data_IF_824861166457
#
_entry.id   IF_824861166457
#
_cell.length_a   1.000
_cell.length_b   1.000
_cell.length_c   1.000
_cell.angle_alpha   90.00
_cell.angle_beta   90.00
_cell.angle_gamma   90.00
#
_symmetry.space_group_name_H-M   'P 1'
#
loop_
_entity.id
_entity.type
_entity.pdbx_description
1 polymer ?
#
# COMPACT_ATOMS: atom_id res chain seq x y z
N UNK A 1 -6.44 20.36 53.43
CA UNK A 1 -7.04 20.53 51.88
C UNK A 1 -5.92 19.41 51.15
N UNK A 2 -5.87 18.53 50.68
CA UNK A 2 -5.27 17.69 50.57
C UNK A 2 -4.86 17.93 48.69
N UNK A 3 -3.49 18.06 47.98
CA UNK A 3 -3.42 18.34 46.64
C UNK A 3 -4.09 17.49 45.81
N UNK A 4 -4.67 18.40 45.04
CA UNK A 4 -5.10 17.53 44.29
C UNK A 4 -4.05 17.20 43.05
N UNK A 5 -3.96 16.18 42.82
CA UNK A 5 -2.56 15.39 41.57
C UNK A 5 -3.63 15.25 40.18
N UNK A 6 -3.27 16.37 39.26
CA UNK A 6 -3.66 15.96 38.02
C UNK A 6 -2.72 14.98 37.28
N UNK A 7 -3.18 13.98 37.16
CA UNK A 7 -2.29 13.01 35.95
C UNK A 7 -2.64 13.36 35.05
N UNK A 8 -1.50 12.99 34.02
CA UNK A 8 -1.74 13.67 32.55
C UNK A 8 -2.16 12.68 31.39
N UNK A 9 -3.20 13.35 31.41
CA UNK A 9 -4.14 12.21 30.16
C UNK A 9 -2.96 12.49 29.03
N UNK A 10 -2.09 10.87 28.59
CA UNK A 10 -1.49 11.04 27.31
C UNK A 10 -2.88 10.66 26.37
N UNK A 11 -2.77 12.13 25.18
CA UNK A 11 -3.48 11.52 24.30
C UNK A 11 -2.77 11.03 23.34
N UNK A 12 -3.32 9.77 23.31
CA UNK A 12 -3.15 8.93 22.05
C UNK A 12 -4.06 9.41 20.33
N UNK A 13 -2.96 10.11 19.56
CA UNK A 13 -3.55 10.57 18.86
C UNK A 13 -4.66 9.02 18.02
N UNK A 14 -5.43 8.94 17.34
CA UNK A 14 -6.02 8.03 16.58
C UNK A 14 -6.09 8.38 15.26
N UNK A 15 -6.16 6.85 14.39
CA UNK A 15 -6.20 7.72 12.72
C UNK A 15 -7.29 8.15 12.62
N UNK A 16 -6.91 8.87 11.75
CA UNK A 16 -8.36 9.99 10.81
C UNK A 16 -8.89 9.20 10.26
N UNK A 17 -8.85 8.38 9.23
CA UNK A 17 -9.60 7.22 9.41
C UNK A 17 -9.18 5.58 9.60
N UNK A 18 -10.56 4.89 9.65
CA UNK A 18 -10.22 3.41 9.67
C UNK A 18 -11.28 2.49 8.58
N UNK A 19 -10.65 1.37 7.95
CA UNK A 19 -11.53 0.90 7.01
C UNK A 19 -10.93 -0.36 7.67
N UNK A 20 -11.44 -0.90 8.55
CA UNK A 20 -11.10 -2.33 9.89
C UNK A 20 -12.18 -3.43 9.08
N UNK A 21 -13.70 -3.15 8.45
CA UNK A 21 -14.39 -4.04 8.45
C UNK A 21 -15.52 -4.21 9.69
N UNK A 22 -15.10 -3.64 11.30
CA UNK A 22 -15.28 -3.99 12.31
C UNK A 22 -17.23 -3.10 12.25
N UNK A 23 -17.46 -2.56 11.09
CA UNK A 23 -19.01 -2.38 10.55
C UNK A 23 -19.62 -3.76 10.40
N UNK A 24 -19.40 -4.72 10.11
CA UNK A 24 -19.80 -5.94 9.32
C UNK A 24 -20.03 -5.77 7.92
N UNK A 25 -19.86 -4.29 7.37
CA UNK A 25 -20.51 -4.37 5.80
C UNK A 25 -19.42 -3.44 5.51
N UNK A 26 -19.56 -3.29 4.35
CA UNK A 26 -18.14 -2.19 3.00
C UNK A 26 -18.53 -0.92 3.63
N UNK A 27 -19.02 -0.24 4.11
CA UNK A 27 -19.41 1.00 4.52
C UNK A 27 -18.46 2.25 5.01
N UNK A 28 -17.49 1.67 5.34
CA UNK A 28 -16.03 2.49 5.66
C UNK A 28 -15.28 2.82 4.45
N UNK A 29 -15.94 2.93 3.27
CA UNK A 29 -15.22 2.99 1.99
C UNK A 29 -16.14 3.70 1.27
N UNK A 30 -15.81 4.81 0.62
CA UNK A 30 -16.59 5.73 -0.24
C UNK A 30 -16.95 4.97 -1.90
N UNK A 31 -16.36 3.97 -2.01
CA UNK A 31 -16.82 3.44 -3.36
C UNK A 31 -15.98 1.51 -3.88
N UNK A 32 -16.67 1.42 -4.49
CA UNK A 32 -16.81 -0.08 -4.63
C UNK A 32 -16.20 -0.28 -6.12
N UNK A 33 -15.64 -1.34 -6.54
CA UNK A 33 -15.37 -1.17 -7.86
C UNK A 33 -15.60 -2.92 -8.47
N UNK A 34 -17.02 -2.98 -9.39
CA UNK A 34 -17.18 -4.26 -9.14
C UNK A 34 -17.31 -5.05 -8.16
N UNK A 35 -17.64 -5.08 -7.10
CA UNK A 35 -18.01 -5.25 -5.47
C UNK A 35 -19.04 -6.58 -6.20
N UNK A 36 -19.77 -6.03 -6.96
CA UNK A 36 -20.88 -7.14 -7.37
C UNK A 36 -21.11 -7.32 -9.31
N UNK A 37 -21.09 -8.49 -9.81
CA UNK A 37 -20.81 -8.74 -11.14
C UNK A 37 -22.09 -8.95 -11.20
N UNK A 38 -23.02 -9.49 -12.45
CA UNK A 38 -24.46 -10.12 -12.38
C UNK A 38 -25.16 -10.66 -11.20
N UNK A 39 -25.42 -10.21 -10.27
CA UNK A 39 -25.84 -10.91 -8.95
C UNK A 39 -24.36 -11.55 -8.22
N UNK A 40 -23.40 -11.37 -7.99
CA UNK A 40 -22.23 -12.56 -7.67
C UNK A 40 -21.71 -11.43 -7.22
N UNK A 41 -21.91 -11.25 -5.41
CA UNK A 41 -20.67 -10.47 -4.87
C UNK A 41 -18.74 -10.96 -5.03
N UNK A 42 -17.99 -10.43 -5.32
CA UNK A 42 -16.93 -10.19 -5.45
C UNK A 42 -16.07 -9.76 -4.22
N UNK A 43 -16.63 -8.85 -3.56
CA UNK A 43 -16.11 -8.03 -2.23
C UNK A 43 -17.35 -8.75 -1.24
N UNK A 44 -16.75 -9.47 0.05
CA UNK A 44 -17.57 -10.44 0.90
C UNK A 44 -17.11 -9.72 2.35
N UNK A 45 -17.75 -9.52 3.29
CA UNK A 45 -16.98 -9.12 4.54
C UNK A 45 -17.55 -10.89 5.33
N UNK A 46 -15.89 -10.91 5.84
CA UNK A 46 -15.45 -12.57 6.18
C UNK A 46 -15.55 -12.05 7.95
N UNK A 47 -15.58 -13.74 8.39
CA UNK A 47 -14.95 -13.50 9.96
C UNK A 47 -13.79 -14.81 9.92
N UNK A 48 -13.23 -15.17 9.59
CA UNK A 48 -12.69 -16.78 8.93
C UNK A 48 -10.92 -16.53 9.04
N UNK A 49 -11.21 -15.39 8.44
CA UNK A 49 -9.31 -15.02 7.68
C UNK A 49 -9.22 -13.83 8.53
N UNK A 50 -8.89 -13.17 9.52
CA UNK A 50 -8.99 -11.79 10.07
C UNK A 50 -7.66 -11.45 10.43
N UNK A 51 -7.19 -10.32 10.00
CA UNK A 51 -5.97 -9.76 11.05
C UNK A 51 -5.93 -8.85 12.54
N UNK A 52 -7.06 -8.56 12.61
CA UNK A 52 -7.41 -7.70 13.83
C UNK A 52 -9.03 -8.31 14.09
N UNK A 53 -9.78 -7.79 15.23
CA UNK A 53 -10.60 -7.55 14.66
C UNK A 53 -11.80 -8.92 15.00
N UNK A 54 -12.77 -9.00 14.15
CA UNK A 54 -13.51 -9.68 13.69
C UNK A 54 -13.88 -9.84 12.74
N UNK A 55 -13.57 -9.01 11.77
CA UNK A 55 -13.87 -8.73 10.36
C UNK A 55 -12.93 -8.45 8.78
N UNK A 56 -12.81 -9.07 8.17
CA UNK A 56 -11.82 -8.48 7.28
C UNK A 56 -12.80 -8.37 5.64
N UNK A 57 -12.29 -7.63 4.55
CA UNK A 57 -12.88 -7.95 3.47
C UNK A 57 -12.17 -8.96 2.84
N UNK A 58 -13.04 -9.93 2.12
CA UNK A 58 -12.26 -11.16 1.02
C UNK A 58 -12.90 -10.71 -0.03
N UNK A 59 -11.96 -10.44 -1.02
CA UNK A 59 -12.34 -9.83 -2.74
C UNK A 59 -11.63 -11.34 -3.55
N UNK A 60 -12.30 -11.13 -4.59
CA UNK A 60 -11.82 -12.20 -5.91
C UNK A 60 -11.88 -11.55 -6.79
N UNK A 61 -10.96 -11.61 -7.80
CA UNK A 61 -11.07 -11.31 -8.97
C UNK A 61 -11.60 -12.04 -10.00
N UNK A 62 -12.73 -12.21 -10.80
CA UNK A 62 -12.84 -12.97 -12.05
C UNK A 62 -12.88 -12.35 -13.50
N UNK A 63 -12.73 -12.97 -14.53
CA UNK A 63 -12.55 -12.63 -15.79
C UNK A 63 -13.28 -11.69 -16.37
N UNK A 64 -14.75 -11.49 -15.63
CA UNK A 64 -16.14 -10.76 -15.47
C UNK A 64 -15.73 -9.38 -14.95
N UNK A 65 -14.95 -9.68 -14.30
CA UNK A 65 -14.99 -8.49 -13.78
C UNK A 65 -14.26 -6.92 -14.31
N UNK A 66 -15.08 -6.41 -15.43
CA UNK A 66 -14.54 -5.97 -16.75
C UNK A 66 -14.84 -4.48 -16.11
N UNK A 67 -13.86 -3.27 -16.38
CA UNK A 67 -13.85 -1.67 -16.63
C UNK A 67 -14.49 -1.19 -17.85
N UNK A 68 -15.57 -0.87 -17.57
CA UNK A 68 -16.24 -0.05 -18.58
C UNK A 68 -15.19 0.70 -19.90
N UNK A 69 -14.12 1.71 -19.47
CA UNK A 69 -14.03 2.52 -19.77
C UNK A 69 -12.52 1.59 -20.83
N UNK A 70 -11.78 0.60 -19.60
CA UNK A 70 -10.78 0.15 -20.73
C UNK A 70 -10.52 -1.56 -20.72
N UNK A 71 -11.21 -1.50 -20.39
CA UNK A 71 -11.29 -3.10 -19.91
C UNK A 71 -10.13 -3.85 -18.85
N UNK A 72 -9.98 -3.22 -18.11
CA UNK A 72 -8.88 -3.81 -16.93
C UNK A 72 -9.97 -4.88 -16.59
N UNK A 73 -8.96 -5.55 -15.63
CA UNK A 73 -10.23 -6.19 -14.83
C UNK A 73 -9.87 -6.04 -13.30
N UNK A 74 -10.41 -5.38 -12.91
CA UNK A 74 -10.67 -5.01 -11.51
C UNK A 74 -11.85 -5.14 -10.28
N UNK A 75 -11.64 -5.41 -8.94
CA UNK A 75 -12.61 -5.91 -7.98
C UNK A 75 -11.84 -4.64 -6.69
N UNK A 76 -12.21 -3.74 -6.41
CA UNK A 76 -11.69 -2.82 -5.44
C UNK A 76 -12.07 -2.07 -4.65
N UNK A 77 -11.95 -1.54 -3.38
CA UNK A 77 -11.85 -0.74 -2.12
C UNK A 77 -11.94 0.37 -2.77
N UNK A 78 -12.43 1.72 -2.47
CA UNK A 78 -12.15 3.09 -3.06
C UNK A 78 -12.54 3.92 -1.22
N UNK A 79 -11.43 4.62 -1.24
CA UNK A 79 -11.12 5.53 -0.30
C UNK A 79 -10.57 6.66 -0.87
N UNK A 80 -11.61 8.21 -0.56
CA UNK A 80 -11.20 9.48 -0.86
C UNK A 80 -10.78 10.28 0.42
N UNK A 81 -9.47 10.57 1.10
CA UNK A 81 -9.51 11.51 1.87
C UNK A 81 -9.88 12.46 2.21
N UNK A 82 -9.98 12.85 3.24
CA UNK A 82 -10.82 14.45 3.51
C UNK A 82 -9.64 15.34 2.89
N UNK A 83 -10.37 16.59 2.55
CA UNK A 83 -10.04 17.59 1.59
C UNK A 83 -8.91 17.86 2.44
N UNK A 84 -7.85 18.47 1.72
CA UNK A 84 -6.87 18.92 1.77
C UNK A 84 -5.65 17.56 2.68
N UNK A 85 -5.81 16.10 2.87
CA UNK A 85 -4.53 15.62 2.85
C UNK A 85 -3.86 14.82 2.05
N UNK A 86 -3.95 15.35 0.61
CA UNK A 86 -3.34 15.33 -0.26
C UNK A 86 -3.34 16.29 -1.40
N UNK A 87 -3.58 18.00 -0.65
CA UNK A 87 -2.65 19.00 -1.51
C UNK A 87 -1.12 19.00 -1.31
N UNK A 88 -1.27 19.64 -2.01
CA UNK A 88 0.61 20.49 -2.19
C UNK A 88 0.87 21.05 -0.65
N UNK A 89 2.05 20.49 -0.79
CA UNK A 89 2.67 20.21 0.91
C UNK A 89 2.23 19.37 1.91
N UNK A 90 0.48 18.50 2.19
CA UNK A 90 0.39 17.87 2.73
C UNK A 90 1.13 16.78 3.24
N UNK A 91 0.97 16.11 4.11
CA UNK A 91 1.46 14.81 4.50
C UNK A 91 0.42 13.84 4.93
N UNK A 92 0.78 12.65 4.79
CA UNK A 92 -0.43 11.03 4.75
C UNK A 92 0.55 10.33 5.62
N UNK A 93 0.09 9.67 6.43
CA UNK A 93 0.38 8.31 6.46
C UNK A 93 -0.81 7.25 6.46
N UNK A 94 -0.80 6.33 5.07
CA UNK A 94 -1.26 4.97 5.37
C UNK A 94 -1.18 3.76 5.25
N UNK A 95 -2.02 2.85 5.86
CA UNK A 95 -1.21 1.10 6.40
C UNK A 95 -2.08 0.61 6.31
N UNK A 96 -2.42 -0.54 5.46
CA UNK A 96 -3.37 -2.01 5.28
C UNK A 96 -2.39 -3.08 5.43
N UNK A 97 -3.62 -4.12 5.80
CA UNK A 97 -2.69 -5.61 5.91
C UNK A 97 -3.91 -5.97 4.96
N UNK A 98 -2.69 -7.05 3.97
CA UNK A 98 -3.55 -7.63 3.15
C UNK A 98 -3.34 -9.40 3.32
N UNK A 99 -3.90 -10.13 2.84
CA UNK A 99 -3.00 -11.76 3.06
C UNK A 99 -3.94 -12.35 1.97
N UNK A 100 -2.99 -13.51 1.05
CA UNK A 100 -2.97 -13.95 0.34
C UNK A 100 -3.06 -15.78 0.08
N UNK A 101 -4.70 -16.06 -0.04
CA UNK A 101 -4.55 -18.14 0.35
C UNK A 101 -3.88 -18.93 -0.93
N UNK A 102 -3.50 -18.30 -1.58
CA UNK A 102 -2.43 -18.98 -2.19
C UNK A 102 -1.61 -17.88 -3.03
N UNK A 103 -0.35 -18.46 -3.56
CA UNK A 103 0.28 -17.56 -4.39
C UNK A 103 -0.46 -17.15 -5.92
N UNK A 104 -0.21 -15.70 -6.04
CA UNK A 104 -0.90 -15.27 -6.97
C UNK A 104 -0.06 -15.50 -8.54
N UNK A 105 -0.44 -15.44 -9.45
CA UNK A 105 0.11 -15.93 -10.70
C UNK A 105 1.35 -15.37 -11.05
N UNK A 106 2.37 -15.76 -11.59
CA UNK A 106 3.64 -15.70 -11.26
C UNK A 106 4.10 -14.67 -13.41
N UNK A 107 3.30 -15.24 -14.02
CA UNK A 107 3.30 -14.60 -15.29
C UNK A 107 2.34 -13.38 -15.68
N UNK A 108 2.23 -12.67 -14.96
CA UNK A 108 0.94 -11.83 -14.78
C UNK A 108 1.17 -10.83 -13.69
N UNK A 109 1.41 -9.23 -13.47
CA UNK A 109 1.70 -8.49 -12.41
C UNK A 109 -0.27 -8.06 -11.82
N UNK A 110 -0.27 -8.04 -10.93
CA UNK A 110 -1.28 -7.93 -10.23
C UNK A 110 -1.37 -6.29 -9.12
N UNK A 111 -1.95 -5.39 -9.60
CA UNK A 111 -1.82 -4.35 -8.04
C UNK A 111 -2.95 -4.40 -7.31
N UNK A 112 -2.05 -4.66 -6.38
CA UNK A 112 -2.86 -4.43 -4.93
C UNK A 112 -3.40 -3.83 -4.17
N UNK A 113 -2.44 -2.17 -4.48
CA UNK A 113 -3.04 -1.16 -3.75
C UNK A 113 -2.09 0.23 -4.85
N UNK A 114 -2.94 1.09 -4.92
CA UNK A 114 -2.12 2.36 -5.75
C UNK A 114 -2.77 3.63 -4.96
N UNK A 115 -2.50 4.58 -5.74
CA UNK A 115 -2.86 6.13 -5.44
C UNK A 115 -3.11 6.48 -7.02
N UNK A 116 -4.05 7.52 -6.98
CA UNK A 116 -4.72 8.14 -8.43
C UNK A 116 -5.10 9.45 -7.93
N UNK A 117 -5.10 10.27 -8.33
CA UNK A 117 -5.39 11.68 -9.04
C UNK A 117 -6.98 11.59 -9.25
N UNK A 118 -7.94 12.70 -8.74
CA UNK A 118 -9.55 12.86 -9.28
C UNK A 118 -9.24 13.17 -10.24
N UNK A 119 -10.36 13.29 -11.39
CA UNK A 119 -10.84 13.69 -12.66
C UNK A 119 -9.42 13.33 -13.49
N UNK A 120 -8.32 13.60 -13.37
CA UNK A 120 -7.54 13.25 -14.37
C UNK A 120 -6.45 11.92 -14.29
N UNK A 121 -7.27 11.33 -13.65
CA UNK A 121 -6.79 9.48 -13.50
C UNK A 121 -4.99 9.38 -13.34
N UNK A 122 -3.92 9.87 -13.18
CA UNK A 122 -2.70 9.94 -12.53
C UNK A 122 -2.37 8.91 -11.72
N UNK A 123 -2.23 7.66 -12.17
CA UNK A 123 -1.94 6.78 -11.29
C UNK A 123 -0.49 7.09 -10.46
N UNK A 124 -0.27 7.61 -9.65
CA UNK A 124 1.03 7.74 -8.51
C UNK A 124 2.04 6.82 -8.33
N UNK A 125 1.16 6.05 -7.37
CA UNK A 125 2.02 5.13 -6.62
C UNK A 125 1.59 3.69 -7.24
N UNK A 126 2.10 2.42 -7.05
CA UNK A 126 1.59 1.75 -7.08
C UNK A 126 2.12 0.11 -6.20
N UNK A 127 1.55 -0.69 -5.51
CA UNK A 127 2.05 -1.73 -5.49
C UNK A 127 1.61 -2.90 -6.32
N UNK A 128 2.33 -4.28 -6.60
CA UNK A 128 2.07 -4.86 -6.92
C UNK A 128 2.42 -6.20 -6.75
N UNK A 129 1.49 -7.40 -6.89
CA UNK A 129 2.49 -8.84 -6.62
C UNK A 129 2.70 -10.07 -8.57
N UNK A 130 3.53 -10.01 -7.97
CA UNK A 130 3.67 -11.38 -8.88
C UNK A 130 4.53 -12.35 -8.45
N UNK A 131 3.76 -13.48 -8.46
CA UNK A 131 3.97 -14.85 -7.78
C UNK A 131 3.87 -14.07 -6.48
N UNK A 132 5.51 -14.54 -5.80
CA UNK A 132 5.53 -14.43 -4.66
C UNK A 132 6.45 -13.13 -4.56
N UNK A 133 6.60 -12.16 -5.65
CA UNK A 133 7.43 -10.72 -5.55
C UNK A 133 6.47 -9.69 -5.26
N UNK A 134 6.45 -9.01 -4.24
CA UNK A 134 5.81 -7.72 -3.96
C UNK A 134 7.00 -6.50 -4.31
N UNK A 135 6.25 -6.00 -5.57
CA UNK A 135 7.24 -4.33 -5.58
C UNK A 135 5.89 -2.90 -5.45
N UNK A 136 7.16 -2.26 -5.18
CA UNK A 136 6.36 -0.72 -4.79
C UNK A 136 7.56 -0.02 -5.67
N UNK A 137 6.63 1.03 -6.33
CA UNK A 137 6.81 1.73 -7.69
C UNK A 137 6.05 3.40 -7.78
N UNK A 138 6.66 4.43 -7.78
CA UNK A 138 6.42 5.81 -8.59
C UNK A 138 6.07 5.54 -9.75
N UNK A 139 4.84 6.45 -10.08
CA UNK A 139 4.49 5.87 -11.67
C UNK A 139 4.06 7.65 -12.40
N UNK A 140 4.54 8.50 -11.37
CA UNK A 140 4.47 10.09 -12.04
C UNK A 140 5.91 10.65 -11.62
N UNK A 141 6.54 11.80 -12.08
CA UNK A 141 6.10 11.89 -13.37
C UNK A 141 6.69 10.40 -14.61
N UNK A 142 7.59 9.88 -13.67
CA UNK A 142 7.62 8.38 -14.57
C UNK A 142 7.78 7.15 -13.65
N UNK A 143 7.94 6.41 -14.08
CA UNK A 143 7.98 4.68 -13.79
C UNK A 143 9.46 4.72 -13.02
N UNK A 144 9.17 4.47 -11.27
CA UNK A 144 10.31 4.43 -10.59
C UNK A 144 10.10 3.25 -9.65
N UNK A 145 10.71 1.83 -9.86
CA UNK A 145 10.78 0.83 -8.73
C UNK A 145 11.42 1.60 -7.76
N UNK A 146 11.01 1.49 -6.53
CA UNK A 146 11.92 2.06 -5.60
C UNK A 146 12.30 0.84 -4.69
N UNK A 147 11.58 -1.03 -4.56
CA UNK A 147 11.79 -2.03 -3.62
C UNK A 147 11.11 -3.04 -4.09
N UNK A 148 11.52 -4.00 -4.16
CA UNK A 148 10.59 -5.33 -5.00
C UNK A 148 11.57 -6.35 -3.80
N UNK A 149 11.01 -7.17 -3.31
CA UNK A 149 11.24 -8.55 -2.62
C UNK A 149 10.18 -9.87 -2.91
N UNK A 150 10.62 -10.70 -2.63
CA UNK A 150 9.86 -12.19 -3.04
C UNK A 150 9.21 -12.58 -1.23
N UNK A 151 8.71 -11.54 -1.45
CA UNK A 151 8.09 -12.02 0.48
C UNK A 151 6.58 -11.75 0.43
N UNK A 152 5.78 -12.18 -0.38
CA UNK A 152 4.25 -12.29 -0.69
C UNK A 152 4.01 -13.56 -0.27
N UNK A 153 4.00 -14.11 1.20
CA UNK A 153 3.88 -15.80 1.27
C UNK A 153 2.36 -16.10 1.25
N UNK A 154 2.05 -17.19 0.58
CA UNK A 154 0.36 -17.93 0.65
C UNK A 154 0.28 -17.62 2.35
N UNK A 155 -0.80 -17.88 2.71
CA UNK A 155 -1.34 -18.42 4.05
C UNK A 155 -0.52 -17.29 5.27
N UNK A 156 -0.43 -16.09 5.15
CA UNK A 156 0.49 -15.34 6.03
C UNK A 156 -0.19 -13.92 5.70
N UNK A 157 -0.41 -13.49 6.99
CA UNK A 157 -0.85 -11.77 6.89
C UNK A 157 0.26 -10.46 6.31
N UNK A 158 0.45 -9.71 5.46
CA UNK A 158 0.81 -8.43 5.36
C UNK A 158 1.09 -7.35 6.25
N UNK A 159 1.68 -6.93 6.37
CA UNK A 159 1.30 -4.82 6.65
C UNK A 159 1.81 -4.31 5.80
N UNK A 160 1.60 -3.13 5.15
CA UNK A 160 2.04 -2.27 4.00
C UNK A 160 1.88 -1.03 5.11
N UNK A 161 2.81 0.22 5.14
CA UNK A 161 2.61 1.56 5.51
C UNK A 161 3.51 2.57 4.66
N UNK A 162 3.21 3.31 4.61
CA UNK A 162 3.50 4.87 3.98
C UNK A 162 3.19 5.97 4.34
N UNK A 163 4.14 6.81 4.06
CA UNK A 163 4.42 7.87 4.69
C UNK A 163 4.58 8.76 3.06
N UNK A 164 3.59 9.75 2.72
CA UNK A 164 3.41 10.81 1.69
C UNK A 164 3.50 11.79 1.91
N UNK A 165 4.61 12.79 1.09
CA UNK A 165 4.94 13.96 1.61
C UNK A 165 4.26 14.41 0.18
N UNK A 166 3.03 15.01 -0.22
CA UNK A 166 2.20 15.47 -1.52
C UNK A 166 2.74 16.80 -2.09
N UNK A 167 3.78 16.48 -3.07
CA UNK A 167 4.08 17.51 -3.76
C UNK A 167 4.16 17.28 -5.44
N UNK A 168 4.24 18.45 -6.20
CA UNK A 168 4.44 18.41 -7.45
C UNK A 168 5.52 18.53 -7.99
N UNK A 169 6.73 19.26 -6.93
CA UNK A 169 8.18 19.58 -7.06
C UNK A 169 8.79 18.43 -6.10
N UNK A 170 9.55 17.47 -7.25
CA UNK A 170 9.94 16.02 -6.95
C UNK A 170 11.13 16.50 -5.87
N UNK A 171 11.60 17.72 -5.90
CA UNK A 171 12.85 18.10 -4.01
C UNK A 171 12.19 18.45 -3.45
N UNK A 172 10.56 18.20 -2.96
CA UNK A 172 9.86 18.37 -2.09
C UNK A 172 8.88 17.27 -1.80
N UNK A 173 8.88 16.30 -3.04
CA UNK A 173 7.83 15.09 -2.26
C UNK A 173 8.52 13.75 -1.98
N UNK A 174 8.16 13.27 -1.43
CA UNK A 174 8.96 11.80 -0.85
C UNK A 174 7.97 11.01 -0.53
N UNK A 175 8.98 9.74 -0.84
CA UNK A 175 8.13 8.19 -0.01
C UNK A 175 9.05 7.78 1.08
N UNK A 176 7.97 7.31 2.44
CA UNK A 176 8.97 6.40 3.18
C UNK A 176 8.23 5.19 3.01
N UNK A 177 8.15 3.91 3.06
CA UNK A 177 7.52 2.89 2.68
C UNK A 177 7.91 1.02 4.14
N UNK A 178 7.12 1.25 4.69
CA UNK A 178 7.72 -0.46 5.29
C UNK A 178 6.80 -1.53 5.33
N UNK A 179 7.24 -2.69 4.89
CA UNK A 179 6.57 -3.94 4.57
C UNK A 179 7.11 -5.17 6.37
N UNK A 180 5.88 -5.36 7.03
CA UNK A 180 5.88 -5.83 8.10
C UNK A 180 7.11 -5.40 9.11
N UNK A 181 6.77 -3.95 9.08
CA UNK A 181 7.46 -3.25 9.87
C UNK A 181 8.39 -2.80 9.79
N UNK A 182 9.23 -3.39 8.82
CA UNK A 182 10.84 -3.17 8.57
C UNK A 182 10.32 -1.52 7.14
N UNK A 183 11.58 -0.85 7.69
CA UNK A 183 11.11 0.16 6.51
C UNK A 183 12.61 -0.34 5.41
N UNK A 184 11.86 0.31 4.23
CA UNK A 184 12.35 -0.66 3.22
C UNK A 184 12.21 0.66 2.10
N UNK A 185 11.55 1.40 1.67
CA UNK A 185 12.26 3.00 1.40
C UNK A 185 12.32 3.98 2.42
N UNK A 186 13.25 4.31 2.18
CA UNK A 186 13.87 5.81 2.89
C UNK A 186 13.85 6.99 2.59
N UNK A 187 12.74 8.16 2.14
CA UNK A 187 13.05 9.59 2.15
C UNK A 187 13.27 9.56 0.50
N UNK A 188 12.44 8.46 -0.73
CA UNK A 188 12.91 8.50 -1.72
C UNK A 188 11.90 9.79 -2.49
N UNK A 189 12.81 10.97 -3.19
CA UNK A 189 12.71 12.17 -3.51
C UNK A 189 12.05 11.98 -4.63
N UNK A 190 10.72 12.15 -5.02
CA UNK A 190 9.89 11.81 -6.19
C UNK A 190 8.71 13.23 -6.41
N UNK A 191 8.36 13.42 -7.30
CA UNK A 191 6.63 13.98 -7.42
C UNK A 191 5.48 13.33 -6.98
N UNK A 192 5.03 13.17 -5.53
CA UNK A 192 3.75 12.64 -5.48
C UNK A 192 2.45 12.71 -6.14
N UNK A 193 2.63 14.27 -6.43
CA UNK A 193 1.67 14.49 -6.95
C UNK A 193 2.15 14.82 -8.58
N UNK A 194 0.51 14.48 -9.39
CA UNK A 194 1.30 14.77 -11.01
C UNK A 194 0.23 15.92 -11.56
N UNK A 195 -1.03 16.83 -11.04
CA UNK A 195 -1.54 18.15 -10.32
C UNK A 195 -2.24 18.11 -9.38
N UNK A 196 -2.93 19.65 -9.83
CA UNK A 196 -3.31 19.95 -8.72
C UNK A 196 -5.02 19.19 -7.74
N UNK A 197 -5.51 18.37 -8.62
CA UNK A 197 -6.36 17.49 -8.02
C UNK A 197 -5.79 16.23 -7.02
N UNK A 198 -6.92 16.27 -5.94
CA UNK A 198 -6.55 15.25 -4.96
C UNK A 198 -6.11 14.02 -5.22
N UNK A 199 -5.74 13.22 -4.32
CA UNK A 199 -5.45 11.81 -5.05
C UNK A 199 -6.46 10.86 -3.78
N UNK A 200 -6.70 10.41 -4.03
CA UNK A 200 -7.60 8.97 -3.80
C UNK A 200 -7.05 7.54 -3.89
N UNK A 201 -6.67 6.50 -2.70
CA UNK A 201 -6.50 5.17 -2.31
C UNK A 201 -7.60 3.87 -3.37
N UNK A 202 -7.02 3.23 -4.35
CA UNK A 202 -7.81 1.39 -4.66
C UNK A 202 -7.21 0.74 -3.79
N UNK A 203 -7.68 -0.23 -2.98
CA UNK A 203 -7.80 -1.81 -2.67
C UNK A 203 -7.74 -3.04 -3.22
N UNK A 204 -7.28 -3.71 -3.52
CA UNK A 204 -8.44 -4.81 -4.19
C UNK A 204 -7.53 -5.71 -5.17
N UNK A 205 -7.71 -5.96 -6.00
CA UNK A 205 -6.97 -7.00 -7.34
C UNK A 205 -7.15 -6.01 -8.59
N UNK A 206 -6.33 -5.72 -9.31
CA UNK A 206 -6.42 -5.13 -10.61
C UNK A 206 -5.52 -5.48 -11.53
N UNK A 207 -5.96 -6.19 -12.64
CA UNK A 207 -5.04 -6.94 -13.87
C UNK A 207 -5.36 -5.73 -15.73
N UNK A 208 -4.30 -6.56 -16.23
CA UNK A 208 -4.31 -6.06 -17.65
C UNK A 208 -6.21 -5.95 -17.81
N UNK A 209 -5.98 -5.90 -19.50
CA UNK A 209 -6.92 -5.88 -20.50
C UNK A 209 -6.66 -7.29 -21.45
N UNK A 210 -6.64 -8.22 -20.60
CA UNK A 210 -6.53 -9.67 -21.05
C UNK A 210 -7.69 -10.81 -20.57
N UNK A 211 -7.58 -11.88 -20.76
CA UNK A 211 -8.73 -13.24 -20.56
C UNK A 211 -7.93 -13.76 -19.51
N UNK A 212 -8.16 -14.28 -18.44
CA UNK A 212 -7.63 -15.30 -17.48
C UNK A 212 -8.86 -16.49 -17.26
N UNK A 213 -8.32 -17.68 -16.75
CA UNK A 213 -9.08 -18.89 -16.30
C UNK A 213 -9.02 -19.11 -14.58
N UNK A 214 -8.13 -17.91 -14.04
CA UNK A 214 -7.67 -18.53 -12.81
C UNK A 214 -8.38 -17.45 -12.08
N UNK A 215 -9.49 -17.34 -10.40
CA UNK A 215 -9.57 -16.56 -9.86
C UNK A 215 -8.86 -16.17 -8.39
N UNK A 216 -7.88 -15.19 -8.70
CA UNK A 216 -7.01 -14.69 -7.45
C UNK A 216 -7.85 -14.35 -6.32
N UNK A 217 -7.53 -14.41 -5.23
CA UNK A 217 -8.03 -14.15 -4.02
C UNK A 217 -7.01 -13.27 -3.20
N UNK A 218 -7.66 -12.06 -2.68
CA UNK A 218 -6.77 -11.13 -1.61
C UNK A 218 -8.09 -10.90 -0.02
N UNK A 219 -7.08 -10.71 0.91
CA UNK A 219 -8.05 -10.65 1.55
C UNK A 219 -7.26 -8.98 2.22
N UNK A 220 -8.26 -7.43 2.75
CA UNK A 220 -7.79 -6.99 3.09
C UNK A 220 -8.26 -6.70 4.58
N UNK A 221 -7.88 -5.91 5.27
CA UNK A 221 -8.20 -5.89 6.92
C UNK A 221 -7.38 -4.45 7.39
N UNK A 222 -7.36 -3.84 8.28
CA UNK A 222 -6.88 -2.84 9.21
C UNK A 222 -6.41 -1.78 8.06
N UNK A 223 -7.03 -0.97 6.84
CA UNK A 223 -6.57 0.43 6.19
C UNK A 223 -6.93 1.22 7.37
N UNK A 224 -5.97 1.72 7.45
CA UNK A 224 -5.82 3.20 8.58
C UNK A 224 -5.07 4.23 7.54
N UNK A 225 -5.83 5.32 7.96
CA UNK A 225 -5.22 6.65 7.15
C UNK A 225 -4.65 7.91 8.58
N UNK A 226 -3.72 8.11 9.12
CA UNK A 226 -3.22 8.44 10.00
C UNK A 226 -2.39 9.81 10.00
N UNK A 227 -1.99 10.57 10.61
CA UNK A 227 -1.26 11.71 10.89
C UNK A 227 0.29 11.37 11.08
N UNK A 228 0.49 10.59 12.03
CA UNK A 228 2.24 10.06 12.30
C UNK A 228 2.29 7.92 12.21
N UNK A 229 3.62 8.22 11.94
CA UNK A 229 3.86 6.22 12.14
C UNK A 229 3.30 5.57 13.35
N UNK A 230 2.42 5.99 14.59
CA UNK A 230 1.98 6.05 15.49
C UNK A 230 0.70 5.14 15.22
N UNK A 231 0.00 6.15 14.48
CA UNK A 231 -1.38 6.43 14.11
C UNK A 231 -1.67 5.07 12.77
N UNK A 232 -0.70 4.73 12.32
CA UNK A 232 -0.58 3.31 10.93
C UNK A 232 0.15 2.25 11.76
N UNK A 233 0.44 2.12 12.47
CA UNK A 233 1.03 0.90 13.70
C UNK A 233 1.72 -0.25 12.32
N UNK A 234 2.52 0.33 11.82
CA UNK A 234 3.27 -0.50 10.47
C UNK A 234 4.06 -2.00 11.26
N UNK A 235 4.19 -1.49 12.57
CA UNK A 235 4.74 -2.75 13.60
C UNK A 235 4.02 -3.85 13.91
N UNK A 236 2.47 -3.93 13.54
CA UNK A 236 1.48 -4.68 13.77
C UNK A 236 1.98 -6.02 13.13
N UNK A 237 3.07 -7.11 13.51
CA UNK A 237 3.29 -8.14 13.17
C UNK A 237 1.88 -8.73 13.08
N UNK A 238 1.07 -9.43 11.89
CA UNK A 238 -0.22 -9.95 11.74
C UNK A 238 -0.52 -11.13 12.63
N UNK A 239 -1.48 -10.84 13.44
CA UNK A 239 -1.79 -12.09 14.05
C UNK A 239 -1.11 -13.35 13.30
N UNK A 240 -0.51 -14.28 13.87
CA UNK A 240 -0.14 -15.68 12.98
C UNK A 240 -1.52 -16.52 13.25
N UNK A 241 -1.90 -16.94 11.91
CA UNK A 241 -3.39 -17.66 11.84
C UNK A 241 -3.40 -18.88 12.19
N UNK A 242 -3.26 -19.14 13.40
CA UNK A 242 -3.48 -20.08 14.07
C UNK A 242 -5.09 -19.64 15.24
N UNK A 243 -6.16 -19.54 14.42
CA UNK A 243 -7.76 -19.85 14.89
C UNK A 243 -7.54 -21.13 15.84
N UNK A 244 -7.60 -20.30 17.35
CA UNK A 244 -7.55 -21.03 18.81
C UNK A 244 -8.84 -21.21 18.68
N UNK A 245 -9.38 -22.14 18.36
CA UNK A 245 -10.80 -23.03 18.46
C UNK A 245 -10.49 -24.01 19.53
N UNK A 246 -10.52 -23.03 20.60
CA UNK A 246 -10.56 -23.72 21.91
C UNK A 246 -12.02 -23.19 22.98
N UNK A 247 -12.64 -24.31 22.40
CA UNK A 247 -13.75 -25.07 22.99
C UNK A 247 -13.60 -25.79 23.92
N UNK A 248 -14.02 -25.95 25.11
CA UNK A 248 -13.85 -26.54 26.52
C UNK A 248 -14.97 -26.08 27.87
N UNK A 249 -16.15 -26.18 27.74
CA UNK A 249 -17.06 -26.55 29.04
C UNK A 249 -16.25 -27.70 29.42
N UNK A 250 -15.83 -28.11 31.04
CA UNK A 250 -16.10 -28.92 31.94
C UNK A 250 -16.13 -28.50 33.17
N UNK A 251 -16.33 -28.52 34.04
CA UNK A 251 -16.57 -28.12 35.31
C UNK A 251 -15.75 -29.58 35.80
N UNK A 252 -15.12 -29.50 37.52
CA UNK A 252 -14.53 -30.35 37.73
C UNK A 252 -13.81 -29.90 39.04
N UNK A 253 -14.51 -30.24 39.98
CA UNK A 253 -14.25 -29.84 41.53
C UNK A 253 -12.92 -30.80 42.12
N UNK A 254 -12.39 -30.27 43.14
CA UNK A 254 -11.45 -31.53 44.20
C UNK A 254 -10.11 -31.09 44.37
N UNK A 255 -10.38 -30.16 45.51
CA UNK A 255 -9.05 -30.30 46.78
C UNK A 255 -8.08 -31.06 46.93
N UNK A 256 -7.03 -30.07 47.53
CA UNK A 256 -6.36 -30.29 49.00
C UNK A 256 -4.59 -31.04 48.60
N UNK A 257 -3.60 -30.78 48.20
CA UNK A 257 -2.49 -30.65 49.95
C UNK A 257 -1.04 -30.25 49.86
N UNK A 258 -0.96 -29.53 50.73
CA UNK A 258 0.61 -29.49 51.35
C UNK A 258 1.92 -29.42 50.00
N UNK A 259 2.97 -28.53 50.45
CA UNK A 259 3.32 -27.76 51.73
C UNK A 259 5.04 -28.07 51.95
N UNK A 260 6.00 -26.49 51.99
CA UNK A 260 6.97 -26.68 52.38
C UNK A 260 7.91 -26.39 51.03
N UNK A 261 9.35 -25.97 51.32
CA UNK A 261 9.71 -24.98 52.21
C UNK A 261 11.11 -24.54 51.66
N UNK A 262 11.93 -23.37 51.95
CA UNK A 262 13.80 -23.09 52.19
C UNK A 262 13.62 -22.26 51.06
N UNK A 263 14.33 -21.38 51.16
CA UNK A 263 15.92 -21.01 51.16
C UNK A 263 15.82 -19.86 49.55
N UNK A 264 16.63 -19.06 49.54
CA UNK A 264 17.85 -18.20 50.88
C UNK A 264 18.73 -17.99 50.04
N UNK A 265 19.34 -16.19 50.28
CA UNK A 265 20.24 -15.30 49.84
C UNK A 265 20.83 -15.45 48.78
N UNK A 266 21.55 -14.42 47.86
CA UNK A 266 22.25 -12.76 48.81
C UNK A 266 23.50 -12.66 48.00
N UNK A 267 23.50 -11.35 48.02
CA UNK A 267 24.37 -10.61 47.45
C UNK A 267 24.52 -10.38 46.01
N UNK A 268 24.95 -9.37 45.17
CA UNK A 268 26.30 -8.56 45.74
C UNK A 268 26.20 -7.33 44.83
N UNK A 269 26.33 -6.29 44.96
CA UNK A 269 26.72 -4.89 44.29
C UNK A 269 28.13 -4.34 43.22
N UNK A 270 27.47 -3.55 43.25
CA UNK A 270 28.58 -2.76 41.79
C UNK A 270 28.33 -2.09 40.41
N UNK A 271 28.84 -0.74 39.71
CA UNK A 271 29.23 -0.35 40.30
C UNK A 271 29.53 1.29 39.39
N UNK A 272 28.84 2.39 39.29
CA UNK A 272 29.43 3.22 38.68
C UNK A 272 29.82 3.56 37.53
N UNK A 273 29.72 4.71 36.92
CA UNK A 273 30.43 4.70 35.26
C UNK A 273 29.28 6.07 34.85
N UNK A 274 29.36 7.34 35.44
CA UNK A 274 29.45 8.75 34.92
C UNK A 274 30.42 8.91 34.00
N UNK A 275 29.90 9.79 32.63
CA UNK A 275 30.85 10.96 31.89
C UNK A 275 29.84 11.23 31.35
N UNK A 276 29.85 12.81 31.85
CA UNK A 276 29.29 14.42 31.18
C UNK A 276 30.07 14.32 30.18
N UNK A 277 29.59 15.35 29.35
CA UNK A 277 30.18 16.17 28.47
C UNK A 277 29.27 16.83 27.66
N UNK A 278 29.48 17.91 28.38
CA UNK A 278 28.88 19.24 27.81
C UNK A 278 29.46 19.67 26.23
N UNK A 279 28.63 20.51 25.46
CA UNK A 279 28.89 20.79 24.41
C UNK A 279 27.79 21.58 24.06
N UNK A 280 27.46 22.64 23.91
CA UNK A 280 27.04 23.90 23.40
C UNK A 280 27.61 24.81 22.84
N UNK A 281 27.80 25.34 21.57
CA UNK A 281 27.89 26.43 20.81
C UNK A 281 26.92 26.53 19.48
N UNK A 282 26.27 27.62 19.73
CA UNK A 282 25.55 28.43 18.64
C UNK A 282 26.75 29.56 18.22
N UNK A 283 26.28 29.57 16.64
CA UNK A 283 26.99 30.62 15.94
C UNK A 283 25.48 31.05 14.64
N UNK A 284 25.43 32.48 15.01
CA UNK A 284 24.49 33.19 13.56
C UNK A 284 25.15 33.89 13.27
N UNK A 285 25.05 33.82 11.60
CA UNK A 285 25.63 34.88 10.79
C UNK A 285 24.66 35.13 9.71
N UNK A 286 24.03 36.55 9.88
CA UNK A 286 23.55 37.33 8.46
C UNK A 286 24.67 37.83 7.56
N UNK A 287 24.49 38.08 6.02
CA UNK A 287 24.74 39.79 5.73
C UNK A 287 23.87 39.30 4.40
N UNK A 288 23.34 40.92 4.39
CA UNK A 288 22.44 41.67 3.30
C UNK A 288 23.09 42.17 2.24
N UNK A 289 22.55 42.01 1.07
CA UNK A 289 23.64 42.60 -0.16
C UNK A 289 22.53 43.03 -0.73
N UNK A 290 22.38 44.05 -1.00
CA UNK A 290 21.37 44.97 -2.07
C UNK A 290 21.31 45.49 -3.18
N UNK A 291 19.64 45.65 -4.20
CA UNK A 291 20.32 46.55 -5.06
C UNK A 291 19.89 46.20 -6.44
N UNK A 292 19.26 46.38 -7.55
CA UNK A 292 19.60 47.12 -8.52
C UNK A 292 18.41 46.81 -9.64
N UNK A 293 17.55 47.91 -10.04
CA UNK A 293 16.44 48.24 -10.85
C UNK A 293 17.28 48.39 -12.63
N UNK A 294 16.46 48.80 -13.03
CA UNK A 294 15.38 49.21 -13.81
C UNK A 294 15.01 48.76 -15.39
N UNK A 295 14.03 48.14 -15.98
CA UNK A 295 13.50 49.53 -17.19
C UNK A 295 12.34 48.19 -17.93
N UNK A 296 10.86 49.20 -17.73
CA UNK A 296 10.44 49.78 -18.78
C UNK A 296 10.35 49.32 -20.31
N UNK A 297 9.12 48.86 -20.90
CA UNK A 297 8.43 48.71 -22.02
C UNK A 297 7.21 48.14 -22.24
N UNK A 298 5.89 48.43 -22.10
CA UNK A 298 4.75 48.94 -23.24
C UNK A 298 4.71 48.29 -24.31
N UNK A 299 3.45 47.55 -24.75
CA UNK A 299 2.69 46.89 -25.74
C UNK A 299 1.32 46.85 -25.63
N UNK A 300 0.47 47.75 -25.98
CA UNK A 300 -0.76 47.45 -26.11
C UNK A 300 -1.62 47.04 -26.94
N UNK A 301 -2.59 46.07 -27.22
CA UNK A 301 -3.88 46.36 -28.38
C UNK A 301 -3.53 44.51 -29.20
N UNK A 302 -5.14 44.29 -29.15
CA UNK A 302 -5.97 44.44 -29.36
C UNK A 302 -7.34 43.78 -30.11
N UNK A 303 -8.53 43.51 -29.86
CA UNK A 303 -8.86 42.73 -30.53
C UNK A 303 -9.05 41.25 -31.18
N UNK A 304 -9.78 40.46 -31.11
CA UNK A 304 -11.09 40.07 -31.85
C UNK A 304 -11.55 38.50 -31.20
N UNK A 305 -12.45 38.40 -32.03
CA UNK A 305 -13.41 37.69 -31.55
C UNK A 305 -14.07 36.65 -32.63
N UNK A 306 -14.09 35.25 -32.26
CA UNK A 306 -14.60 34.17 -33.41
C UNK A 306 -14.42 32.86 -32.86
N UNK A 307 -15.41 31.98 -32.41
CA UNK A 307 -16.01 31.19 -32.59
C UNK A 307 -15.62 29.55 -33.41
N UNK A 308 -15.24 28.58 -33.01
CA UNK A 308 -16.09 27.23 -33.28
C UNK A 308 -15.43 26.08 -32.50
N UNK A 309 -16.13 24.98 -32.59
CA UNK A 309 -16.51 23.80 -32.04
C UNK A 309 -15.27 23.02 -32.21
N UNK A 310 -14.60 22.06 -31.90
CA UNK A 310 -14.46 20.90 -32.27
C UNK A 310 -14.15 19.89 -31.06
N UNK A 311 -14.59 19.05 -30.83
CA UNK A 311 -14.52 17.58 -30.01
C UNK A 311 -12.57 16.94 -29.88
N UNK A 312 -12.54 16.31 -28.66
CA UNK A 312 -11.11 16.17 -28.83
C UNK A 312 -11.42 15.08 -27.18
N UNK A 313 -11.64 13.98 -27.52
CA UNK A 313 -11.54 12.67 -27.00
C UNK A 313 -9.78 13.17 -26.27
N UNK A 314 -10.02 12.69 -25.18
CA UNK A 314 -9.04 12.26 -24.14
C UNK A 314 -8.22 11.42 -23.55
N UNK A 315 -8.34 10.11 -24.37
CA UNK A 315 -8.40 9.16 -23.84
C UNK A 315 -7.18 8.76 -23.26
N UNK A 316 -7.07 9.16 -21.88
CA UNK A 316 -5.84 8.79 -21.11
C UNK A 316 -5.37 7.48 -20.95
N UNK A 317 -4.87 6.95 -21.96
CA UNK A 317 -4.80 5.24 -21.53
C UNK A 317 -4.19 4.90 -20.50
N UNK A 318 -4.44 4.21 -19.68
CA UNK A 318 -3.58 3.44 -18.21
C UNK A 318 -2.86 2.36 -19.34
N UNK A 319 -1.80 2.54 -19.61
CA UNK A 319 -0.70 1.81 -20.20
C UNK A 319 -0.09 0.69 -18.95
N UNK A 320 -0.45 -0.38 -18.89
CA UNK A 320 0.44 -1.19 -18.34
C UNK A 320 1.34 -1.96 -19.49
N UNK A 321 2.63 -1.82 -19.15
CA UNK A 321 3.36 -1.92 -20.55
C UNK A 321 4.41 -2.82 -19.69
N UNK A 322 3.77 -4.03 -20.14
CA UNK A 322 5.10 -5.42 -19.82
C UNK A 322 6.13 -5.50 -20.89
N UNK A 323 7.08 -5.07 -20.48
CA UNK A 323 8.56 -5.02 -20.91
C UNK A 323 9.08 -6.95 -20.85
N UNK A 324 9.04 -7.44 -21.72
CA UNK A 324 9.79 -8.52 -21.65
C UNK A 324 11.49 -8.45 -21.84
N UNK A 325 12.39 -8.67 -21.07
CA UNK A 325 13.78 -8.78 -21.41
C UNK A 325 14.66 -9.28 -22.59
N UNK A 326 14.92 -8.29 -23.43
CA UNK A 326 15.79 -9.19 -24.55
C UNK A 326 17.04 -10.16 -24.78
N UNK A 327 16.34 -10.82 -25.32
CA UNK A 327 17.59 -12.00 -25.68
C UNK A 327 18.58 -11.75 -26.24
N UNK A 328 19.89 -12.04 -25.82
CA UNK A 328 21.50 -12.49 -26.70
C UNK A 328 20.83 -13.02 -27.53
N UNK A 329 21.71 -12.73 -28.81
CA UNK A 329 22.19 -13.74 -29.90
C UNK A 329 23.08 -14.35 -29.22
N UNK A 330 23.08 -16.16 -29.83
CA UNK A 330 23.75 -17.32 -29.36
C UNK A 330 24.02 -18.31 -30.74
N UNK A 331 24.31 -17.99 -31.94
CA UNK A 331 25.36 -18.91 -32.77
C UNK A 331 24.44 -20.36 -32.75
N UNK A 332 24.31 -19.99 -34.41
CA UNK A 332 24.25 -21.52 -35.34
C UNK A 332 25.30 -22.30 -35.05
N UNK A 333 24.57 -23.61 -34.18
CA UNK A 333 25.43 -25.41 -35.05
C UNK A 333 24.23 -25.95 -35.46
N UNK A 334 24.61 -26.50 -36.26
CA UNK A 334 23.64 -27.67 -37.56
C UNK A 334 24.23 -29.17 -36.82
N UNK A 335 23.29 -30.09 -36.69
CA UNK A 335 23.56 -31.42 -36.81
C UNK A 335 22.31 -32.19 -37.17
N UNK A 336 23.11 -32.71 -38.09
CA UNK A 336 22.03 -33.61 -39.35
C UNK A 336 22.05 -34.77 -38.66
N UNK A 337 20.69 -35.66 -38.80
CA UNK A 337 20.44 -37.03 -38.22
C UNK A 337 19.06 -37.48 -37.88
N UNK A 338 18.21 -38.38 -38.36
CA UNK A 338 18.22 -39.23 -39.66
C UNK A 338 16.92 -40.22 -38.96
N UNK A 339 16.10 -39.99 -40.41
CA UNK A 339 15.25 -41.69 -40.81
C UNK A 339 14.37 -41.88 -39.34
N UNK A 340 12.86 -42.17 -40.24
CA UNK A 340 12.26 -43.15 -38.91
C UNK A 340 10.87 -43.16 -39.24
N UNK A 341 9.86 -43.36 -40.74
CA UNK A 341 9.40 -43.49 -41.08
C UNK A 341 8.42 -45.05 -40.64
N UNK A 342 7.55 -45.18 -39.92
CA UNK A 342 7.20 -46.39 -39.51
C UNK A 342 5.77 -46.16 -39.82
N UNK A 343 4.81 -46.74 -41.09
CA UNK A 343 3.81 -47.00 -41.29
C UNK A 343 3.15 -48.20 -40.77
N UNK A 344 2.03 -48.34 -40.26
CA UNK A 344 1.43 -49.82 -39.75
C UNK A 344 0.71 -49.62 -41.39
N UNK A 345 0.24 -51.26 -41.48
CA UNK A 345 -1.30 -52.10 -41.81
C UNK A 345 -1.30 -53.15 -42.86
N UNK A 346 -1.71 -53.74 -42.30
CA UNK A 346 -2.71 -54.69 -43.34
C UNK A 346 -2.41 -56.21 -43.87
N UNK A 347 -2.08 -57.58 -43.51
CA UNK A 347 -2.69 -58.39 -43.90
C UNK A 347 -1.05 -59.63 -44.47
#
# INVERSE_FOLDING_TARGET
MPPLLLLPTLAFAAPVWVGDFETNDLSQFDGLLNANVNGVDYITVVQDVVAQGQYAARIELHDDAIWPNNGLRRVELHHTPARGRTDEGAQTWFAWSFYLPETLSADVDQSIGYWETAASYHQLLVWNITGEQVTFATRYPDYVEHWQADVATAGSWHRVAIHLAWSQDPELGAVDVWFDGEQVVTAAAVATLADTNAAFTQLGLLRGNFDFDDVPVIYIDDAVEGDSYEDVHPELAPAGGESSSGGGDSAGDGSTTGGGSTGGGNGDAGSSGSASATGASASASASAGETGATTTESGSGGDSSGGAAADGDGSGGCGCSSQAPGGAAGWLVVAVLGAGARRRRRR
#
